data_IF_895999616810
#
_entry.id   IF_895999616810
#
_cell.length_a   1.000
_cell.length_b   1.000
_cell.length_c   1.000
_cell.angle_alpha   90.00
_cell.angle_beta   90.00
_cell.angle_gamma   90.00
#
_symmetry.space_group_name_H-M   'P 1'
#
loop_
_entity.id
_entity.type
_entity.pdbx_description
1 polymer ?
#
# COMPACT_ATOMS: atom_id res chain seq x y z
N UNK A 1 -17.40 11.65 8.54
CA UNK A 1 -17.58 10.52 9.07
C UNK A 1 -16.42 10.07 7.43
N UNK A 2 -15.70 10.96 6.89
CA UNK A 2 -14.87 10.54 5.58
C UNK A 2 -12.85 10.08 5.94
N UNK A 3 -12.63 10.84 7.62
CA UNK A 3 -11.34 10.16 7.34
C UNK A 3 -11.41 8.89 7.96
N UNK A 4 -12.34 7.79 8.04
CA UNK A 4 -11.94 6.60 9.02
C UNK A 4 -11.77 5.94 7.17
N UNK A 5 -12.53 6.35 6.52
CA UNK A 5 -12.48 5.51 4.87
C UNK A 5 -11.31 5.54 3.90
N UNK A 6 -10.94 6.98 4.86
CA UNK A 6 -9.47 7.08 3.88
C UNK A 6 -7.99 6.52 4.54
N UNK A 7 -8.13 6.86 5.76
CA UNK A 7 -7.50 5.96 6.47
C UNK A 7 -6.97 3.85 6.46
N UNK A 8 -8.38 3.46 6.29
CA UNK A 8 -8.84 2.28 5.83
C UNK A 8 -8.06 1.70 4.56
N UNK A 9 -8.22 2.75 3.38
CA UNK A 9 -8.06 2.71 1.90
C UNK A 9 -6.44 2.71 2.16
N UNK A 10 -5.91 3.56 2.48
CA UNK A 10 -4.42 3.79 3.15
C UNK A 10 -3.67 2.76 3.71
N UNK A 11 -4.69 1.70 4.50
CA UNK A 11 -3.93 0.74 5.12
C UNK A 11 -4.26 -0.82 4.11
N UNK A 12 -5.06 0.02 3.35
CA UNK A 12 -5.69 -1.76 2.00
C UNK A 12 -4.49 -1.63 1.31
N UNK A 13 -4.74 -0.51 0.71
CA UNK A 13 -3.35 -0.48 -0.16
C UNK A 13 -1.99 -0.88 0.38
N UNK A 14 -1.78 -0.19 1.65
CA UNK A 14 -0.49 -0.67 1.82
C UNK A 14 0.10 -2.25 2.37
N UNK A 15 -0.88 -2.81 2.60
CA UNK A 15 -0.92 -4.17 3.17
C UNK A 15 -1.09 -5.04 1.64
N UNK A 16 -1.61 -4.87 0.72
CA UNK A 16 -1.62 -5.13 -0.62
C UNK A 16 -0.07 -5.35 -1.59
N UNK A 17 0.60 -3.63 -1.51
CA UNK A 17 1.82 -3.87 -1.85
C UNK A 17 2.53 -4.43 -1.05
N UNK A 18 2.50 -4.75 -0.01
CA UNK A 18 3.36 -5.64 1.06
C UNK A 18 3.25 -7.02 0.57
N UNK A 19 2.14 -7.50 0.72
CA UNK A 19 2.04 -8.57 0.20
C UNK A 19 2.62 -9.23 -1.21
N UNK A 20 2.29 -8.28 -2.23
CA UNK A 20 2.86 -8.54 -3.87
C UNK A 20 4.24 -8.57 -3.83
N UNK A 21 4.96 -7.50 -3.24
CA UNK A 21 6.36 -7.57 -2.57
C UNK A 21 7.38 -9.09 -1.94
N UNK A 22 6.64 -9.64 -1.07
CA UNK A 22 6.73 -10.73 -0.48
C UNK A 22 6.61 -11.54 -1.50
N UNK A 23 5.64 -12.13 -2.21
CA UNK A 23 5.18 -12.74 -3.28
C UNK A 23 6.43 -13.07 -4.35
N UNK A 24 6.63 -11.69 -5.01
CA UNK A 24 7.91 -11.09 -5.82
C UNK A 24 9.02 -9.92 -5.57
N UNK A 25 10.15 -10.65 -4.93
CA UNK A 25 10.78 -9.07 -4.52
C UNK A 25 11.68 -8.62 -5.80
N UNK A 26 11.36 -8.76 -6.85
CA UNK A 26 11.93 -7.92 -8.14
C UNK A 26 10.96 -7.13 -8.56
N UNK A 27 9.66 -7.66 -7.94
CA UNK A 27 7.70 -6.68 -8.33
C UNK A 27 8.14 -5.51 -7.18
N UNK A 28 8.49 -4.49 -8.39
CA UNK A 28 7.67 -3.24 -8.58
C UNK A 28 6.79 -3.18 -8.92
N UNK A 29 5.02 -3.51 -7.15
CA UNK A 29 3.81 -3.81 -8.00
C UNK A 29 3.42 -2.96 -8.96
N UNK A 30 2.80 -3.61 -9.84
CA UNK A 30 1.74 -2.79 -11.00
C UNK A 30 0.65 -2.39 -10.00
N UNK A 31 0.24 -0.97 -10.46
CA UNK A 31 -0.87 -0.60 -9.84
C UNK A 31 -1.97 -0.86 -10.22
N UNK A 32 -2.56 -2.01 -11.56
CA UNK A 32 -3.19 -3.03 -11.35
C UNK A 32 -3.40 -3.95 -10.44
N UNK A 33 -2.25 -4.76 -10.36
CA UNK A 33 -2.16 -5.66 -9.11
C UNK A 33 -2.45 -5.40 -7.82
N UNK A 34 -1.53 -4.31 -6.96
CA UNK A 34 -2.48 -3.31 -6.11
C UNK A 34 -3.56 -2.59 -6.08
N UNK A 35 -4.59 -2.86 -7.47
CA UNK A 35 -5.98 -2.51 -7.33
C UNK A 35 -6.98 -3.89 -7.25
N UNK A 36 -6.35 -5.01 -7.70
CA UNK A 36 -6.65 -6.23 -7.51
C UNK A 36 -6.95 -6.53 -6.11
N UNK A 37 -5.15 -6.72 -5.18
CA UNK A 37 -5.35 -7.08 -3.98
C UNK A 37 -5.73 -6.24 -3.10
N UNK A 38 -5.88 -5.20 -3.21
CA UNK A 38 -6.67 -4.14 -2.20
C UNK A 38 -7.99 -3.98 -2.14
N UNK A 39 -8.43 -4.50 -3.60
CA UNK A 39 -10.32 -4.24 -3.57
C UNK A 39 -10.79 -3.11 -3.78
N UNK A 40 -10.12 -1.99 -3.65
CA UNK A 40 -10.34 -0.89 -4.08
C UNK A 40 -10.82 -0.15 -5.47
N UNK A 41 -11.44 0.55 -5.80
CA UNK A 41 -11.80 1.63 -6.66
C UNK A 41 -10.27 2.11 -7.31
N UNK A 42 -10.25 2.22 -8.52
CA UNK A 42 -9.39 3.03 -8.99
C UNK A 42 -8.66 4.57 -8.41
N UNK A 43 -9.90 5.17 -8.23
CA UNK A 43 -9.69 6.88 -7.69
C UNK A 43 -9.42 6.87 -6.24
N UNK A 44 -9.88 5.64 -5.15
CA UNK A 44 -9.36 5.28 -4.27
C UNK A 44 -8.13 4.88 -4.01
N UNK A 45 -7.44 4.32 -4.79
CA UNK A 45 -6.42 3.57 -4.88
C UNK A 45 -5.21 4.67 -5.10
N UNK A 46 -5.37 5.45 -6.14
CA UNK A 46 -4.49 6.45 -6.29
C UNK A 46 -4.73 7.99 -5.62
N UNK A 47 -5.57 8.45 -4.67
CA UNK A 47 -5.74 8.85 -3.38
C UNK A 47 -4.78 8.65 -2.26
N UNK A 48 -5.40 7.26 -2.41
CA UNK A 48 -4.22 6.44 -1.17
C UNK A 48 -2.79 6.35 -1.50
N UNK A 49 -2.42 5.81 -2.74
CA UNK A 49 -0.83 5.98 -2.96
C UNK A 49 0.07 7.08 -3.02
N UNK A 50 -1.06 8.38 -3.20
CA UNK A 50 -0.57 9.80 -3.00
C UNK A 50 -0.17 10.04 -1.96
N UNK A 51 -1.18 9.53 -0.78
CA UNK A 51 -0.95 10.05 0.60
C UNK A 51 0.10 9.07 1.24
N UNK A 52 0.34 7.61 0.68
CA UNK A 52 1.49 6.69 1.11
C UNK A 52 2.74 7.12 0.34
N UNK A 53 2.71 7.94 -0.77
CA UNK A 53 3.94 8.34 -1.60
C UNK A 53 4.92 9.36 -0.52
N UNK A 54 3.64 10.55 -0.27
CA UNK A 54 3.45 11.58 0.19
C UNK A 54 4.08 11.49 1.99
N UNK A 55 3.44 10.28 2.46
CA UNK A 55 4.16 9.86 3.97
C UNK A 55 5.68 8.66 3.27
N UNK A 56 6.01 8.76 2.66
CA UNK A 56 8.36 8.16 2.56
C UNK A 56 7.73 6.76 2.40
N UNK A 57 6.35 6.07 2.47
CA UNK A 57 6.02 4.63 2.72
C UNK A 57 6.38 3.41 1.28
N UNK A 58 6.21 4.74 0.06
CA UNK A 58 6.12 4.18 -1.01
C UNK A 58 7.03 5.08 -1.99
N UNK A 59 7.44 4.44 -2.87
CA UNK A 59 7.79 5.62 -4.21
C UNK A 59 7.24 4.83 -5.26
N UNK A 60 6.63 5.78 -5.98
CA UNK A 60 5.60 5.53 -7.58
C UNK A 60 5.96 6.02 -8.56
N UNK A 61 6.21 5.36 -9.56
CA UNK A 61 6.95 5.67 -10.93
C UNK A 61 6.26 5.13 -12.19
N UNK A 62 5.12 6.18 -12.68
CA UNK A 62 4.00 5.75 -13.66
C UNK A 62 3.17 4.29 -13.93
N UNK A 63 3.77 3.49 -13.90
CA UNK A 63 3.00 1.65 -13.57
C UNK A 63 3.74 1.34 -12.12
N UNK A 64 4.58 1.61 -11.73
CA UNK A 64 5.35 0.32 -10.66
C UNK A 64 5.01 1.22 -9.23
N UNK A 65 5.02 0.89 -8.33
CA UNK A 65 4.70 0.75 -6.54
C UNK A 65 5.52 0.34 -6.19
N UNK A 66 6.55 0.34 -5.47
CA UNK A 66 7.77 0.13 -4.69
C UNK A 66 7.65 0.49 -3.08
N UNK A 67 7.38 -0.48 -1.98
CA UNK A 67 7.83 -0.74 -0.92
C UNK A 67 8.67 0.37 -0.56
N UNK A 68 8.95 1.54 0.56
CA UNK A 68 10.10 1.24 1.17
C UNK A 68 10.64 0.72 2.43
N UNK A 69 11.85 1.07 3.01
CA UNK A 69 11.91 0.24 4.13
C UNK A 69 11.20 1.06 4.90
N UNK A 70 11.12 2.24 5.49
CA UNK A 70 10.33 2.76 6.19
C UNK A 70 8.74 2.02 6.00
N UNK A 71 8.39 1.68 4.96
CA UNK A 71 6.80 1.68 4.22
C UNK A 71 6.95 -0.32 5.24
N UNK A 72 7.55 -1.08 4.99
CA UNK A 72 8.07 -2.55 5.16
C UNK A 72 7.82 -2.43 7.08
N UNK A 73 9.16 -1.71 7.03
CA UNK A 73 8.33 -1.65 8.56
C UNK A 73 7.09 -1.23 9.55
N UNK A 74 6.69 -0.22 8.75
CA UNK A 74 5.16 0.29 9.31
C UNK A 74 4.46 -1.25 8.72
N UNK A 75 4.29 -1.72 7.50
CA UNK A 75 3.68 -2.97 7.62
C UNK A 75 3.89 -4.11 8.61
N UNK A 76 5.05 -4.46 9.01
CA UNK A 76 5.37 -5.52 10.12
C UNK A 76 4.68 -5.20 11.13
N UNK A 77 4.81 -3.75 12.34
CA UNK A 77 4.53 -3.49 12.96
C UNK A 77 2.58 -3.41 13.23
N UNK A 78 2.27 -3.03 11.81
CA UNK A 78 0.59 -3.69 11.81
C UNK A 78 0.53 -4.49 11.89
N UNK A 79 0.84 -5.74 11.29
CA UNK A 79 0.94 -7.29 11.26
C UNK A 79 0.78 -7.98 12.61
N UNK A 80 2.06 -7.04 13.13
CA UNK A 80 2.87 -7.45 14.61
C UNK A 80 1.25 -6.93 15.69
N UNK A 81 1.13 -6.21 15.94
CA UNK A 81 -0.41 -5.50 16.47
C UNK A 81 -2.12 -6.09 16.55
N UNK A 82 -1.53 -6.75 15.05
CA UNK A 82 -2.97 -7.34 15.10
C UNK A 82 -3.25 -8.51 15.30
N UNK A 83 -2.02 -9.24 15.65
CA UNK A 83 -1.50 -10.73 16.39
C UNK A 83 -1.83 -11.00 17.71
N UNK A 84 -2.07 -9.42 18.55
CA UNK A 84 -1.52 -9.52 20.18
C UNK A 84 -3.48 -9.48 20.45
#
# INVERSE_FOLDING_TARGET
MRFVDKHQSELKTLKAIYHLALEDPEHATYLKDVQVASGLGLKDLQDACKALQKSGYIERTNFRIVLNDEGVAHCEKLIEQERL
#
